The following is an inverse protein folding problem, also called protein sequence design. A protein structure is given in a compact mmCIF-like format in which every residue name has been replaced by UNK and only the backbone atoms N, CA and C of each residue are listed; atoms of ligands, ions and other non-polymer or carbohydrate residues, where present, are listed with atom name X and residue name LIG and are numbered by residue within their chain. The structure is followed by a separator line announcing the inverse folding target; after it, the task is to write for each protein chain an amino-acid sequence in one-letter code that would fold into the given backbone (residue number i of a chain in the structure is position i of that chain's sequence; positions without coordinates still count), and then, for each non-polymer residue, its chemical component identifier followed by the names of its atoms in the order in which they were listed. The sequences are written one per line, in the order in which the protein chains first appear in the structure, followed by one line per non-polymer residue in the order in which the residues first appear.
data_IF_172185660791
#
_entry.id   IF_172185660791
#
_cell.length_a   1.000
_cell.length_b   1.000
_cell.length_c   1.000
_cell.angle_alpha   90.00
_cell.angle_beta   90.00
_cell.angle_gamma   90.00
#
_symmetry.space_group_name_H-M   'P 1'
#
loop_
_entity.id
_entity.type
_entity.pdbx_description
1 polymer ?
#
# COMPACT_ATOMS: atom_id res chain seq x y z
N UNK A 1 7.28 -35.11 14.67
CA UNK A 1 7.90 -34.66 15.42
C UNK A 1 9.17 -33.23 15.05
N UNK A 2 8.98 -33.00 13.51
CA UNK A 2 10.01 -32.10 12.57
C UNK A 2 8.83 -30.49 11.95
N UNK A 3 7.91 -30.76 12.34
CA UNK A 3 6.83 -29.32 12.25
C UNK A 3 7.04 -28.09 13.18
N UNK A 4 6.87 -28.62 14.67
CA UNK A 4 6.75 -27.90 15.40
C UNK A 4 7.63 -26.60 15.87
N UNK A 5 8.55 -28.03 16.01
CA UNK A 5 10.03 -27.06 15.88
C UNK A 5 10.79 -26.29 15.08
N UNK A 6 10.88 -26.35 14.04
CA UNK A 6 10.59 -25.52 12.50
C UNK A 6 9.96 -24.31 12.87
N UNK A 7 8.36 -24.35 13.28
CA UNK A 7 7.98 -22.87 13.83
C UNK A 7 8.29 -22.31 14.57
N UNK A 8 8.48 -23.20 15.90
CA UNK A 8 9.06 -21.83 17.05
C UNK A 8 10.81 -21.31 16.95
N UNK A 9 11.58 -22.03 15.81
CA UNK A 9 12.55 -21.61 15.41
C UNK A 9 12.42 -20.02 14.31
N UNK A 10 11.65 -20.54 14.06
CA UNK A 10 11.32 -19.03 12.96
C UNK A 10 10.28 -18.05 13.46
N UNK A 11 9.70 -18.57 14.86
CA UNK A 11 9.34 -17.34 15.42
C UNK A 11 10.51 -16.70 16.12
N UNK A 12 11.73 -17.26 16.67
CA UNK A 12 12.63 -16.56 17.54
C UNK A 12 13.49 -16.14 16.11
N UNK A 13 13.52 -16.37 15.56
CA UNK A 13 14.11 -15.60 14.07
C UNK A 13 13.39 -14.55 14.07
N UNK A 14 12.19 -14.11 13.50
CA UNK A 14 11.30 -13.30 12.99
C UNK A 14 11.33 -11.99 14.55
N UNK A 15 11.23 -12.57 15.62
CA UNK A 15 11.06 -11.87 17.15
C UNK A 15 11.70 -10.15 16.84
N UNK A 16 13.11 -10.16 16.36
CA UNK A 16 13.84 -8.72 17.35
C UNK A 16 13.35 -7.67 15.55
N UNK A 17 12.73 -8.58 14.46
CA UNK A 17 12.22 -7.44 13.34
C UNK A 17 11.14 -6.79 14.08
N UNK A 18 10.25 -7.88 14.35
CA UNK A 18 8.17 -8.11 14.51
C UNK A 18 8.92 -6.72 15.47
N UNK A 19 9.30 -6.75 16.97
CA UNK A 19 9.59 -6.17 18.20
C UNK A 19 10.14 -4.58 17.71
N UNK A 20 10.89 -4.49 16.29
CA UNK A 20 11.08 -3.11 16.32
C UNK A 20 10.17 -2.56 15.54
N UNK A 21 9.36 -3.28 14.53
CA UNK A 21 8.29 -2.57 13.78
C UNK A 21 7.13 -2.46 14.64
N UNK A 22 7.12 -2.98 15.93
CA UNK A 22 6.13 -2.71 16.91
C UNK A 22 6.41 -1.61 18.02
N UNK A 23 7.30 -1.41 18.17
CA UNK A 23 8.00 -0.45 18.98
C UNK A 23 8.29 1.13 18.15
N UNK A 24 8.36 1.33 16.69
CA UNK A 24 8.02 2.26 15.41
C UNK A 24 6.66 2.63 15.47
N UNK A 25 5.92 1.33 15.46
CA UNK A 25 4.17 1.88 15.42
C UNK A 25 3.66 2.31 16.77
N UNK A 26 4.41 2.02 18.00
CA UNK A 26 3.58 2.36 19.33
C UNK A 26 4.24 3.53 19.37
N UNK A 27 5.21 4.08 19.11
CA UNK A 27 6.30 5.77 19.31
C UNK A 27 5.76 6.18 18.34
N UNK A 28 5.24 6.16 16.73
CA UNK A 28 4.29 6.69 15.94
C UNK A 28 2.73 7.34 16.62
N UNK A 29 2.48 6.24 17.54
CA UNK A 29 0.59 6.78 17.86
C UNK A 29 0.89 7.56 19.28
N UNK A 30 2.13 7.07 20.14
CA UNK A 30 2.23 7.80 20.85
C UNK A 30 2.70 9.01 20.80
N UNK A 31 3.29 9.89 19.81
CA UNK A 31 4.00 11.29 19.47
C UNK A 31 2.52 11.82 18.92
N UNK A 32 2.14 11.22 17.78
CA UNK A 32 0.22 11.48 17.17
C UNK A 32 -0.37 11.87 18.82
N UNK A 33 -0.72 11.23 19.50
CA UNK A 33 -1.70 11.39 20.59
C UNK A 33 -1.37 12.25 21.46
N UNK A 34 0.36 12.82 21.76
CA UNK A 34 0.39 13.97 22.42
C UNK A 34 0.71 14.85 22.11
N UNK A 35 1.12 15.34 20.68
CA UNK A 35 1.89 16.07 20.18
C UNK A 35 1.13 16.70 18.97
N UNK A 36 -0.28 15.95 18.62
CA UNK A 36 -1.03 16.06 16.92
C UNK A 36 -0.16 15.49 15.94
N UNK A 37 -0.70 15.74 14.77
CA UNK A 37 -0.32 15.08 13.44
C UNK A 37 -0.85 13.54 12.72
N UNK A 38 0.05 13.42 11.74
CA UNK A 38 -0.57 12.31 11.18
C UNK A 38 0.58 11.22 11.95
N UNK A 39 -0.24 10.08 12.23
CA UNK A 39 0.51 9.08 12.86
C UNK A 39 1.52 8.14 11.26
N UNK A 40 0.68 8.20 10.05
CA UNK A 40 1.54 7.59 9.05
C UNK A 40 2.70 8.35 8.66
N UNK A 41 3.13 10.27 8.87
CA UNK A 41 4.24 10.55 8.66
C UNK A 41 5.46 10.33 9.59
N UNK A 42 4.53 10.11 11.11
CA UNK A 42 6.03 9.95 12.16
C UNK A 42 6.16 8.46 11.99
N UNK A 43 5.56 7.17 11.27
CA UNK A 43 5.92 6.24 11.05
C UNK A 43 7.11 5.79 10.19
N UNK A 44 6.85 6.86 9.06
CA UNK A 44 7.45 7.22 8.05
C UNK A 44 8.78 7.40 8.08
N UNK A 45 9.03 8.59 8.87
CA UNK A 45 10.01 9.36 9.09
C UNK A 45 11.02 8.29 9.92
N UNK A 46 10.08 7.81 11.18
CA UNK A 46 11.14 6.55 11.87
C UNK A 46 11.33 5.46 11.29
N UNK A 47 10.48 4.75 10.14
CA UNK A 47 11.12 3.91 9.26
C UNK A 47 12.30 4.30 8.65
N UNK A 48 12.45 5.33 8.02
CA UNK A 48 13.64 6.08 7.41
C UNK A 48 14.72 5.84 8.21
N UNK A 49 14.63 6.42 9.36
CA UNK A 49 15.45 6.77 10.26
C UNK A 49 16.30 5.43 11.14
N UNK A 50 15.14 4.28 11.17
CA UNK A 50 15.91 3.31 11.69
C UNK A 50 15.90 2.34 10.18
N UNK A 51 15.99 2.50 9.08
CA UNK A 51 16.30 1.68 7.97
C UNK A 51 17.53 1.11 7.98
N UNK A 52 18.36 1.24 8.55
CA UNK A 52 19.60 0.44 9.12
C UNK A 52 20.10 -0.83 9.56
N UNK A 53 18.65 -1.12 10.19
CA UNK A 53 17.98 -2.16 11.04
C UNK A 53 17.77 -3.30 10.40
N UNK A 54 17.08 -2.45 9.02
CA UNK A 54 16.61 -4.03 7.97
C UNK A 54 18.06 -4.79 7.20
N UNK A 55 19.13 -3.68 7.78
CA UNK A 55 20.21 -4.39 6.83
C UNK A 55 21.40 -5.31 7.62
N UNK A 56 20.38 -5.51 9.29
CA UNK A 56 21.32 -6.11 10.16
C UNK A 56 20.36 -7.88 9.90
N UNK A 57 20.75 -9.09 10.03
CA UNK A 57 21.05 -10.12 9.63
C UNK A 57 19.87 -10.43 10.85
N UNK A 58 20.17 -10.05 11.83
CA UNK A 58 19.27 -10.28 13.29
C UNK A 58 18.19 -9.89 12.75
N UNK A 59 17.47 -8.70 12.45
CA UNK A 59 16.25 -8.08 12.85
C UNK A 59 15.26 -7.82 11.09
N UNK A 60 16.33 -8.20 10.00
CA UNK A 60 16.06 -8.51 8.25
C UNK A 60 14.84 -9.65 8.12
N UNK A 61 14.77 -10.41 8.95
CA UNK A 61 13.71 -11.47 9.16
C UNK A 61 12.61 -11.34 9.35
N UNK A 62 12.54 -10.46 10.78
CA UNK A 62 11.27 -9.60 11.03
C UNK A 62 10.92 -8.80 10.58
N UNK A 63 11.28 -8.01 9.91
CA UNK A 63 10.78 -6.96 9.20
C UNK A 63 10.43 -7.73 8.09
N UNK A 64 11.08 -8.19 7.21
CA UNK A 64 10.75 -8.70 6.07
C UNK A 64 9.21 -9.59 5.63
N UNK A 65 8.94 -10.49 7.24
CA UNK A 65 7.55 -10.45 7.54
C UNK A 65 6.83 -9.95 7.73
N UNK A 66 7.21 -9.10 8.84
CA UNK A 66 5.89 -7.86 8.86
C UNK A 66 5.56 -6.89 7.23
N UNK A 67 6.06 -6.73 6.87
CA UNK A 67 6.54 -6.32 5.43
C UNK A 67 5.48 -6.90 4.90
N UNK A 68 5.19 -8.41 4.44
CA UNK A 68 4.42 -9.41 3.81
C UNK A 68 3.50 -9.49 4.48
N UNK A 69 3.51 -10.25 5.37
CA UNK A 69 2.33 -11.40 6.09
C UNK A 69 1.57 -10.40 7.52
N UNK A 70 1.98 -9.44 7.97
CA UNK A 70 1.41 -8.64 8.57
C UNK A 70 0.56 -7.59 8.43
N UNK A 71 1.15 -6.82 6.94
CA UNK A 71 0.55 -6.26 6.14
C UNK A 71 -0.69 -6.82 5.36
N UNK A 72 -0.61 -7.83 5.35
CA UNK A 72 -1.54 -8.28 4.66
C UNK A 72 -2.77 -8.97 4.95
N UNK A 73 -2.41 -9.23 6.68
CA UNK A 73 -3.32 -9.57 7.58
C UNK A 73 -4.04 -8.60 7.79
N UNK A 74 -3.42 -7.14 7.97
CA UNK A 74 -3.56 -5.66 8.55
C UNK A 74 -4.84 -5.34 7.12
N UNK A 75 -4.59 -5.64 5.97
CA UNK A 75 -5.87 -5.34 4.84
C UNK A 75 -6.73 -6.08 5.04
N UNK A 76 -6.35 -7.64 5.33
CA UNK A 76 -7.91 -8.15 5.41
C UNK A 76 -8.78 -7.84 6.55
N UNK A 77 -8.02 -7.22 7.58
CA UNK A 77 -8.46 -7.03 8.87
C UNK A 77 -9.27 -5.59 8.50
N UNK A 78 -8.21 -4.79 7.78
CA UNK A 78 -8.93 -3.63 7.11
C UNK A 78 -10.47 -3.60 6.51
N UNK A 79 -10.52 -4.49 5.70
CA UNK A 79 -11.32 -4.61 4.56
C UNK A 79 -12.80 -5.53 5.95
N UNK A 80 -12.31 -6.40 6.96
CA UNK A 80 -13.30 -7.10 7.93
C UNK A 80 -14.19 -5.63 8.41
N UNK A 81 -13.26 -4.74 8.90
CA UNK A 81 -14.03 -4.08 9.56
C UNK A 81 -14.60 -2.90 8.69
N UNK A 82 -15.05 -2.88 7.60
CA UNK A 82 -16.14 -2.43 7.01
C UNK A 82 -17.46 -2.88 7.05
N UNK A 83 -18.36 -2.29 8.08
CA UNK A 83 -19.38 -3.43 8.13
C UNK A 83 -19.87 -3.08 6.85
N UNK A 84 -21.26 -4.47 6.48
CA UNK A 84 -22.17 -4.48 5.66
C UNK A 84 -23.24 -3.02 5.31
N UNK A 85 -23.42 -2.60 6.89
CA UNK A 85 -24.15 -1.21 6.98
C UNK A 85 -23.69 -0.11 6.18
N UNK A 86 -22.43 0.22 6.60
CA UNK A 86 -21.56 1.27 5.92
C UNK A 86 -21.62 1.07 4.31
N UNK A 87 -21.81 -0.12 3.73
CA UNK A 87 -21.43 -0.07 2.08
C UNK A 87 -22.64 -0.20 1.82
N UNK A 88 -23.67 -0.35 2.72
CA UNK A 88 -25.38 -0.61 2.39
C UNK A 88 -25.53 0.86 1.89
N UNK A 89 -24.97 1.69 3.26
CA UNK A 89 -25.43 3.69 3.43
C UNK A 89 -24.85 4.07 2.12
N UNK A 90 -23.62 3.72 1.59
CA UNK A 90 -22.63 4.50 0.57
C UNK A 90 -23.52 3.93 -0.97
N UNK A 91 -24.17 2.96 -0.65
CA UNK A 91 -25.73 2.56 -1.90
C UNK A 91 -25.03 1.65 -2.98
N UNK A 92 -26.03 1.35 -3.89
CA UNK A 92 -25.81 0.34 -5.00
C UNK A 92 -24.93 1.43 -5.90
N UNK A 93 -25.18 2.75 -6.06
CA UNK A 93 -24.16 3.75 -6.93
C UNK A 93 -22.96 3.58 -6.78
N UNK A 94 -22.34 3.85 -5.74
CA UNK A 94 -20.52 3.91 -5.50
C UNK A 94 -19.70 2.80 -5.02
N UNK A 95 -21.00 1.43 -5.07
CA UNK A 95 -20.23 0.26 -5.31
C UNK A 95 -20.11 -0.49 -6.62
N UNK A 96 -21.08 0.28 -7.30
CA UNK A 96 -20.64 0.18 -9.12
C UNK A 96 -19.56 0.47 -9.42
N UNK A 97 -20.03 1.99 -9.07
CA UNK A 97 -18.73 2.88 -9.75
C UNK A 97 -17.27 2.78 -9.25
N UNK A 98 -17.14 1.95 -7.60
CA UNK A 98 -15.95 1.34 -7.68
C UNK A 98 -15.40 0.09 -8.41
N UNK A 99 -16.33 -0.68 -8.85
CA UNK A 99 -16.12 -2.01 -9.44
C UNK A 99 -15.84 -1.44 -10.97
N UNK A 100 -16.85 -0.46 -11.59
CA UNK A 100 -16.32 0.27 -12.86
C UNK A 100 -14.81 0.53 -12.75
N UNK A 101 -14.80 1.44 -11.82
CA UNK A 101 -13.92 2.38 -11.73
C UNK A 101 -12.37 1.12 -11.78
N UNK A 102 -12.13 -0.19 -10.79
CA UNK A 102 -11.11 -1.16 -11.10
C UNK A 102 -11.07 -1.49 -11.81
N UNK A 103 -12.11 -1.88 -12.50
CA UNK A 103 -12.16 -2.85 -13.43
C UNK A 103 -11.55 -2.01 -15.08
N UNK A 104 -12.22 -1.30 -14.94
CA UNK A 104 -11.52 -0.01 -16.35
C UNK A 104 -10.63 -0.08 -16.06
N UNK A 105 -10.02 0.63 -14.89
CA UNK A 105 -8.34 0.69 -14.88
C UNK A 105 -7.50 -0.09 -14.87
N UNK A 106 -8.05 -1.93 -14.42
CA UNK A 106 -7.23 -2.90 -14.53
C UNK A 106 -7.30 -3.73 -15.71
N UNK A 107 -8.29 -3.34 -16.56
CA UNK A 107 -8.32 -3.68 -17.95
C UNK A 107 -7.27 -2.35 -19.09
N UNK A 108 -7.56 -1.30 -18.77
CA UNK A 108 -6.49 -0.37 -19.32
C UNK A 108 -5.54 -0.39 -19.67
N UNK A 109 -5.05 -0.53 -18.41
CA UNK A 109 -3.64 -1.06 -17.52
C UNK A 109 -2.89 -2.21 -18.43
N UNK A 110 -3.78 -3.20 -18.01
CA UNK A 110 -3.43 -4.49 -19.05
C UNK A 110 -3.53 -4.27 -20.12
N UNK A 111 -4.17 -3.97 -21.09
CA UNK A 111 -3.81 -3.41 -22.63
C UNK A 111 -2.80 -2.56 -22.56
N UNK A 112 -2.96 -1.23 -22.50
CA UNK A 112 -1.79 -0.56 -22.23
C UNK A 112 -0.10 -1.16 -22.40
N UNK A 113 0.00 -1.89 -21.00
CA UNK A 113 1.10 -2.65 -20.81
C UNK A 113 1.13 -3.52 -21.79
N UNK A 114 0.49 -4.63 -22.33
CA UNK A 114 0.81 -5.77 -23.56
C UNK A 114 0.74 -4.74 -24.92
N UNK A 115 -0.15 -3.79 -24.99
CA UNK A 115 0.66 -3.08 -26.01
C UNK A 115 2.16 -2.13 -25.97
N UNK A 116 2.47 -1.71 -24.87
CA UNK A 116 4.22 -1.70 -24.42
C UNK A 116 5.51 -3.22 -24.17
N UNK A 117 4.76 -3.98 -24.93
CA UNK A 117 5.70 -4.87 -25.22
C UNK A 117 5.78 -5.88 -23.53
N UNK A 118 5.16 -5.68 -22.54
CA UNK A 118 5.38 -6.46 -21.32
C UNK A 118 4.24 -7.78 -21.66
N UNK A 119 5.06 -8.82 -20.73
CA UNK A 119 4.25 -9.67 -20.60
C UNK A 119 3.40 -9.87 -19.71
N UNK A 120 2.49 -10.73 -19.56
CA UNK A 120 1.37 -11.06 -19.66
C UNK A 120 1.07 -10.84 -17.35
N UNK A 121 2.25 -11.70 -16.73
CA UNK A 121 2.07 -11.51 -15.89
C UNK A 121 2.55 -10.24 -15.22
N UNK A 122 3.56 -9.21 -15.97
CA UNK A 122 4.04 -7.85 -15.52
C UNK A 122 2.96 -7.01 -16.27
N UNK A 123 2.24 -6.83 -17.05
CA UNK A 123 0.99 -6.42 -17.30
C UNK A 123 0.26 -6.51 -16.53
N UNK A 124 -0.39 -7.60 -15.86
CA UNK A 124 -1.23 -7.53 -14.66
C UNK A 124 -1.00 -6.97 -13.53
N UNK A 125 0.53 -7.13 -12.87
CA UNK A 125 0.51 -6.51 -11.70
C UNK A 125 0.91 -5.24 -11.96
N UNK A 126 1.19 -4.39 -12.63
CA UNK A 126 1.38 -3.30 -12.85
C UNK A 126 -0.02 -2.35 -13.06
N UNK A 127 -1.17 -3.13 -13.70
CA UNK A 127 -2.51 -2.68 -13.58
C UNK A 127 -3.58 -2.85 -12.54
N UNK A 128 -2.98 -4.46 -11.69
CA UNK A 128 -3.70 -4.27 -10.56
C UNK A 128 -3.20 -3.10 -9.26
N UNK A 129 -1.43 -2.93 -9.62
CA UNK A 129 -0.76 -2.25 -8.83
C UNK A 129 -1.26 -0.76 -8.47
N UNK A 130 -1.97 0.00 -10.08
CA UNK A 130 -2.03 1.10 -10.45
C UNK A 130 -3.71 1.17 -9.81
N UNK A 131 -4.90 -0.03 -10.31
CA UNK A 131 -5.65 0.25 -9.96
C UNK A 131 -6.56 0.04 -8.50
N UNK A 132 -5.51 -0.50 -7.65
CA UNK A 132 -6.49 -0.77 -6.43
C UNK A 132 -5.62 -0.10 -5.37
N UNK A 133 -4.25 -0.37 -4.72
CA UNK A 133 -3.81 0.19 -3.85
C UNK A 133 -2.11 0.85 -3.68
N UNK A 134 -1.46 0.74 -4.90
CA UNK A 134 -0.18 0.92 -5.20
C UNK A 134 0.81 -0.71 -5.19
N UNK A 135 1.55 -0.45 -4.43
CA UNK A 135 2.74 -1.22 -3.64
C UNK A 135 2.04 -2.57 -2.92
N UNK A 136 1.39 -2.24 -2.30
CA UNK A 136 0.08 -3.38 -1.29
C UNK A 136 -0.22 -4.50 -2.36
N UNK A 137 -1.09 -3.68 -3.62
CA UNK A 137 -2.15 -4.32 -4.49
C UNK A 137 -0.62 -5.43 -5.13
N UNK A 138 0.98 -4.80 -5.54
CA UNK A 138 1.64 -5.44 -6.20
C UNK A 138 2.09 -6.67 -5.76
N UNK A 139 2.63 -6.56 -4.03
CA UNK A 139 3.19 -7.65 -3.99
C UNK A 139 2.11 -9.07 -3.20
N UNK A 140 0.65 -8.38 -2.98
CA UNK A 140 0.18 -9.10 -2.75
C UNK A 140 -0.49 -10.44 -4.44
N UNK A 141 -0.61 -9.38 -5.50
CA UNK A 141 -0.95 -10.11 -7.39
C UNK A 141 0.78 -11.18 -7.32
N UNK A 142 2.02 -10.35 -7.03
CA UNK A 142 3.06 -11.03 -7.31
C UNK A 142 3.15 -12.59 -6.42
N UNK A 143 2.73 -12.68 -5.24
CA UNK A 143 2.72 -13.82 -4.22
C UNK A 143 1.51 -14.89 -5.21
N UNK A 144 0.75 -14.35 -5.94
CA UNK A 144 0.01 -15.66 -6.75
C UNK A 144 0.52 -15.66 -8.29
N UNK A 145 1.20 -14.95 -8.46
CA UNK A 145 1.81 -15.30 -9.83
C UNK A 145 3.29 -16.07 -10.26
N UNK A 146 3.05 -16.75 -11.64
CA UNK A 146 4.01 -17.78 -11.44
C UNK A 146 5.71 -16.99 -11.36
N UNK A 147 6.23 -17.76 -10.50
CA UNK A 147 7.80 -17.14 -10.59
C UNK A 147 8.15 -17.38 -11.55
N UNK A 148 9.37 -16.21 -11.88
CA UNK A 148 10.53 -16.36 -12.86
C UNK A 148 11.72 -15.65 -12.33
N UNK A 149 12.55 -15.90 -12.85
CA UNK A 149 13.69 -14.53 -12.43
C UNK A 149 13.73 -13.63 -12.35
N UNK A 150 12.76 -13.30 -13.43
CA UNK A 150 12.42 -11.36 -13.45
C UNK A 150 11.23 -11.36 -12.71
N UNK A 151 10.60 -11.46 -11.84
CA UNK A 151 9.67 -11.39 -10.95
C UNK A 151 9.58 -10.68 -10.20
N UNK A 152 11.33 -10.89 -9.75
CA UNK A 152 11.33 -9.63 -8.04
C UNK A 152 11.54 -8.36 -8.85
N UNK A 153 12.52 -8.45 -10.29
CA UNK A 153 12.88 -7.45 -10.80
C UNK A 153 11.33 -6.05 -11.28
N UNK A 154 10.19 -6.63 -11.40
CA UNK A 154 9.07 -6.32 -12.48
C UNK A 154 8.17 -5.92 -11.08
N UNK A 155 8.19 -6.71 -9.69
CA UNK A 155 7.73 -6.32 -8.72
C UNK A 155 8.41 -4.70 -8.15
N UNK A 156 9.88 -4.76 -8.23
CA UNK A 156 10.31 -3.89 -7.74
C UNK A 156 9.98 -2.50 -8.65
N UNK A 157 10.33 -2.74 -9.96
CA UNK A 157 9.81 -1.68 -11.07
C UNK A 157 8.75 -1.17 -10.76
N UNK A 158 7.59 -2.15 -10.63
CA UNK A 158 6.24 -1.33 -10.75
C UNK A 158 5.80 -0.50 -9.24
N UNK A 159 6.57 -0.89 -8.16
CA UNK A 159 6.31 -0.15 -6.59
C UNK A 159 7.17 0.65 -7.34
N UNK A 160 8.43 1.06 -7.59
CA UNK A 160 8.84 2.42 -7.61
C UNK A 160 8.38 3.16 -8.38
N UNK A 161 7.57 3.02 -9.76
CA UNK A 161 6.88 3.49 -10.86
C UNK A 161 5.85 3.94 -10.30
N UNK A 162 5.07 3.36 -9.42
CA UNK A 162 3.62 3.68 -9.16
C UNK A 162 3.91 4.73 -8.34
N UNK A 163 4.72 4.18 -7.13
CA UNK A 163 4.88 5.65 -5.86
C UNK A 163 5.12 6.82 -6.40
N UNK A 164 6.39 6.85 -7.59
CA UNK A 164 6.99 7.68 -7.88
C UNK A 164 5.67 8.77 -8.92
N UNK A 165 4.92 8.22 -9.45
CA UNK A 165 3.41 8.80 -10.16
C UNK A 165 2.47 9.15 -9.36
N UNK A 166 2.79 8.41 -8.07
CA UNK A 166 1.93 8.75 -7.28
C UNK A 166 2.25 10.05 -6.03
N UNK A 167 3.54 9.95 -5.78
CA UNK A 167 4.18 11.30 -5.37
C UNK A 167 3.79 12.34 -6.37
N UNK A 168 4.18 12.12 -7.52
CA UNK A 168 4.08 13.35 -8.08
C UNK A 168 2.63 13.97 -8.22
N UNK A 169 1.41 13.00 -8.07
CA UNK A 169 0.03 13.41 -8.38
C UNK A 169 -0.12 14.18 -6.83
N UNK A 170 0.50 13.64 -5.61
CA UNK A 170 -0.12 14.14 -4.06
C UNK A 170 0.82 15.32 -4.62
N UNK A 171 1.89 16.00 -4.64
CA UNK A 171 2.26 17.37 -4.92
C UNK A 171 1.35 18.29 -6.40
N UNK A 172 1.19 17.75 -6.99
CA UNK A 172 0.43 18.68 -8.34
C UNK A 172 -1.14 18.52 -8.16
N UNK A 173 -1.63 17.97 -7.85
CA UNK A 173 -3.16 17.78 -7.77
C UNK A 173 -3.70 18.77 -6.83
N UNK A 174 -3.29 19.35 -5.04
CA UNK A 174 -3.88 20.00 -4.97
C UNK A 174 -3.91 21.55 -5.70
N UNK A 175 -3.05 21.69 -5.66
CA UNK A 175 -2.62 22.97 -7.06
C UNK A 175 -3.79 22.70 -8.54
N UNK A 176 -4.42 22.01 -8.74
CA UNK A 176 -5.30 21.21 -9.99
C UNK A 176 -6.58 21.97 -8.66
N UNK A 177 -6.97 21.35 -7.79
CA UNK A 177 -7.97 21.48 -7.35
C UNK A 177 -8.37 22.69 -6.18
N UNK A 178 -7.60 23.48 -6.23
CA UNK A 178 -7.44 24.93 -5.82
C UNK A 178 -7.68 26.06 -7.02
N UNK A 179 -6.82 25.35 -8.34
CA UNK A 179 -6.82 26.55 -9.41
C UNK A 179 -8.90 26.45 -10.12
N UNK A 180 -9.35 24.97 -10.16
CA UNK A 180 -10.72 24.83 -10.24
C UNK A 180 -11.79 24.89 -9.21
N UNK A 181 -11.24 25.72 -8.40
CA UNK A 181 -11.94 26.08 -6.86
C UNK A 181 -13.13 25.09 -6.05
N UNK A 182 -12.17 23.67 -6.69
CA UNK A 182 -13.20 23.00 -5.76
C UNK A 182 -13.79 22.91 -3.94
N UNK A 183 -14.84 22.60 -3.87
CA UNK A 183 -15.39 22.33 -2.48
C UNK A 183 -14.29 21.22 -1.66
N UNK A 184 -14.26 21.52 -0.19
CA UNK A 184 -13.59 20.42 0.35
C UNK A 184 -13.52 19.38 -0.02
N UNK A 185 -15.47 18.80 -0.10
CA UNK A 185 -15.82 17.28 -0.36
C UNK A 185 -15.32 17.03 -1.80
N UNK A 186 -15.42 18.37 -3.00
CA UNK A 186 -15.31 17.54 -4.24
C UNK A 186 -13.46 17.11 -4.57
N UNK A 187 -12.80 18.18 -3.47
CA UNK A 187 -10.99 17.84 -3.28
C UNK A 187 -11.18 16.40 -2.79
N UNK A 188 -11.97 16.04 -1.47
CA UNK A 188 -11.49 14.96 -1.32
C UNK A 188 -11.90 13.51 -1.96
N UNK A 189 -12.89 13.54 -2.59
CA UNK A 189 -13.39 12.94 -3.44
C UNK A 189 -12.41 12.78 -4.95
N UNK A 190 -12.19 13.51 -5.41
CA UNK A 190 -10.73 13.76 -6.37
C UNK A 190 -9.41 13.21 -6.50
N UNK A 191 -9.09 13.73 -4.94
CA UNK A 191 -7.71 12.55 -4.40
C UNK A 191 -8.22 11.89 -3.82
N UNK A 192 -8.94 11.41 -3.43
CA UNK A 192 -8.82 9.81 -3.02
C UNK A 192 -9.67 9.21 -4.30
N UNK A 193 -10.32 9.45 -5.38
CA UNK A 193 -10.42 8.17 -6.10
C UNK A 193 -9.13 8.60 -7.42
N UNK A 194 -7.77 8.94 -6.91
CA UNK A 194 -6.71 8.96 -7.73
C UNK A 194 -5.47 8.97 -7.38
N UNK A 195 -5.25 9.13 -6.25
CA UNK A 195 -4.48 8.33 -5.51
C UNK A 195 -4.65 7.39 -4.89
N UNK A 196 -4.29 6.77 -5.01
CA UNK A 196 -4.46 4.77 -4.75
C UNK A 196 -3.20 4.59 -3.47
N UNK A 197 -2.69 5.64 -2.67
CA UNK A 197 -1.79 5.22 -1.80
C UNK A 197 -2.44 6.23 -0.42
N UNK A 198 -2.94 5.36 1.14
CA UNK A 198 -3.82 6.02 1.70
C UNK A 198 -2.86 6.99 2.24
N UNK A 199 -1.55 6.55 2.48
CA UNK A 199 -0.59 7.70 3.06
C UNK A 199 -0.53 8.86 2.12
N UNK A 200 -0.30 8.84 0.49
CA UNK A 200 -0.56 10.07 0.28
C UNK A 200 -1.82 10.89 -0.64
N UNK A 201 -2.54 10.02 -0.59
CA UNK A 201 -4.18 10.71 -0.02
C UNK A 201 -3.99 11.89 1.23
N UNK A 202 -3.99 11.62 2.02
CA UNK A 202 -4.13 11.81 3.36
C UNK A 202 -2.83 13.34 3.49
N UNK A 203 -1.59 12.64 3.34
CA UNK A 203 -1.11 13.89 3.01
C UNK A 203 -1.65 14.65 1.92
N UNK A 204 -1.43 14.68 0.30
CA UNK A 204 -2.17 15.41 -0.19
C UNK A 204 -3.73 16.58 0.30
N UNK A 205 -4.41 15.69 1.24
CA UNK A 205 -5.43 16.30 1.73
C UNK A 205 -5.33 17.54 2.75
N UNK A 206 -3.93 17.52 3.22
CA UNK A 206 -3.26 18.59 4.39
C UNK A 206 -2.81 19.92 3.25
N UNK A 207 -2.11 19.99 2.19
CA UNK A 207 -1.66 20.84 1.18
C UNK A 207 -2.33 21.41 0.58
#
# INVERSE_FOLDING_TARGET
MTQFTRIADQAKMQAPGLLLAVTVALASLFISSRYGGPVMLYAILFGIAFNFMNEDAKTRPGVQFASKRVLQLGVILLGASVTFSEIAELGWATALLVVAAVTTTMGAGFLIGRSAGLTAPHSTLSAGAVAICGASAAMAIASVLPQTKESERNLILTVVGVTTLSTIAMVTYPSITHLFTFTDMQSGVFLGATIHDVAQVIGAGYI
#
